data_IF_447803241277
#
_entry.id   IF_447803241277
#
_cell.length_a   1.000
_cell.length_b   1.000
_cell.length_c   1.000
_cell.angle_alpha   90.00
_cell.angle_beta   90.00
_cell.angle_gamma   90.00
#
_symmetry.space_group_name_H-M   'P 1'
#
loop_
_entity.id
_entity.type
_entity.pdbx_description
1 polymer ?
#
# COMPACT_ATOMS: atom_id res chain seq x y z
N UNK A 1 34.24 5.59 -16.22
CA UNK A 1 33.05 4.75 -14.43
C UNK A 1 32.30 3.43 -15.18
N UNK A 2 32.85 2.24 -15.17
CA UNK A 2 31.86 0.97 -15.78
C UNK A 2 30.67 1.11 -15.47
N UNK A 3 29.42 1.08 -16.56
CA UNK A 3 28.12 1.09 -15.97
C UNK A 3 27.56 -0.31 -15.37
N UNK A 4 27.12 -0.42 -14.11
CA UNK A 4 26.72 -1.84 -13.98
C UNK A 4 26.03 -2.72 -15.00
N UNK A 5 26.35 -3.78 -15.10
CA UNK A 5 25.85 -4.79 -15.92
C UNK A 5 24.43 -5.28 -15.59
N UNK A 6 23.32 -5.17 -16.28
CA UNK A 6 21.84 -6.09 -15.97
C UNK A 6 22.12 -6.85 -15.18
N UNK A 7 22.68 -8.18 -15.46
CA UNK A 7 22.54 -9.26 -14.58
C UNK A 7 23.17 -8.69 -13.32
N UNK A 8 24.38 -7.44 -12.62
CA UNK A 8 24.62 -7.22 -11.26
C UNK A 8 23.39 -6.81 -10.75
N UNK A 9 23.14 -5.64 -11.64
CA UNK A 9 21.96 -4.96 -10.86
C UNK A 9 20.77 -6.01 -10.84
N UNK A 10 20.35 -6.74 -11.27
CA UNK A 10 19.54 -7.51 -10.68
C UNK A 10 19.65 -8.62 -9.48
N UNK A 11 21.15 -8.28 -9.47
CA UNK A 11 21.78 -9.14 -8.13
C UNK A 11 22.01 -8.81 -7.27
N UNK A 12 21.58 -7.36 -7.29
CA UNK A 12 21.86 -6.66 -5.87
C UNK A 12 23.78 -6.01 -5.70
N UNK A 13 24.49 -5.97 -7.24
CA UNK A 13 25.79 -6.27 -6.90
C UNK A 13 26.32 -4.63 -8.20
N UNK A 14 25.24 -4.10 -8.05
CA UNK A 14 26.01 -2.96 -8.89
C UNK A 14 26.91 -1.81 -8.62
N UNK A 15 27.17 -1.81 -6.98
CA UNK A 15 28.06 -1.26 -6.66
C UNK A 15 29.57 -1.82 -7.20
N UNK A 16 29.54 -2.98 -7.00
CA UNK A 16 30.50 -3.75 -7.68
C UNK A 16 30.87 -3.43 -8.83
N UNK A 17 30.16 -3.30 -9.97
CA UNK A 17 30.65 -2.58 -11.04
C UNK A 17 31.02 -1.14 -10.98
N UNK A 18 29.98 -0.44 -10.35
CA UNK A 18 30.55 1.35 -10.27
C UNK A 18 32.17 1.17 -9.56
N UNK A 19 32.16 0.06 -8.60
CA UNK A 19 33.95 0.67 -8.27
C UNK A 19 34.95 -0.41 -9.30
N UNK A 20 34.50 -0.78 -10.16
CA UNK A 20 35.62 -1.52 -11.03
C UNK A 20 36.42 -0.22 -11.81
N UNK A 21 37.81 -1.06 -12.22
CA UNK A 21 38.59 -0.50 -12.81
C UNK A 21 38.34 -0.44 -14.62
N UNK A 22 37.64 -1.86 -14.65
CA UNK A 22 37.91 -2.32 -15.72
C UNK A 22 37.16 -1.36 -16.96
N UNK A 23 37.85 -1.41 -18.32
CA UNK A 23 36.60 -0.33 -19.16
C UNK A 23 35.56 -1.37 -19.67
N UNK A 24 34.22 -0.24 -20.01
CA UNK A 24 33.02 -0.56 -20.07
C UNK A 24 32.85 -1.56 -21.72
N UNK A 25 33.30 -2.30 -21.87
CA UNK A 25 34.13 -3.29 -23.53
C UNK A 25 32.76 -4.24 -23.27
N UNK A 26 31.49 -4.63 -23.92
CA UNK A 26 30.93 -5.34 -23.98
C UNK A 26 31.70 -6.93 -24.48
N UNK A 27 31.53 -7.79 -23.22
CA UNK A 27 31.71 -9.12 -23.61
C UNK A 27 33.34 -9.63 -22.76
N UNK A 28 34.40 -8.64 -22.37
CA UNK A 28 35.58 -8.50 -21.42
C UNK A 28 35.47 -9.53 -20.73
N UNK A 29 36.44 -10.28 -20.84
CA UNK A 29 36.65 -11.92 -20.11
C UNK A 29 36.65 -11.59 -18.22
N UNK A 30 36.83 -10.06 -17.92
CA UNK A 30 36.94 -10.20 -16.21
C UNK A 30 35.68 -9.73 -15.90
N UNK A 31 35.05 -8.90 -16.91
CA UNK A 31 33.65 -8.52 -16.28
C UNK A 31 32.81 -10.35 -16.38
N UNK A 32 32.92 -10.88 -17.22
CA UNK A 32 32.04 -12.61 -17.65
C UNK A 32 33.31 -13.55 -16.22
N UNK A 33 34.19 -13.42 -15.62
CA UNK A 33 34.40 -14.10 -14.60
C UNK A 33 33.71 -13.28 -13.73
N UNK A 34 33.70 -12.26 -13.46
CA UNK A 34 33.39 -11.03 -12.24
C UNK A 34 32.24 -11.61 -11.84
N UNK A 35 30.91 -11.71 -12.82
CA UNK A 35 29.80 -12.34 -13.23
C UNK A 35 29.40 -13.81 -12.48
N UNK A 36 30.29 -14.54 -12.80
CA UNK A 36 30.08 -15.66 -12.78
C UNK A 36 30.62 -16.49 -11.26
N UNK A 37 31.38 -14.94 -10.69
CA UNK A 37 31.64 -15.22 -9.29
C UNK A 37 30.65 -14.67 -8.24
N UNK A 38 30.09 -13.40 -8.43
CA UNK A 38 28.64 -13.01 -7.97
C UNK A 38 27.79 -14.12 -7.58
N UNK A 39 27.53 -14.64 -8.97
CA UNK A 39 26.42 -15.44 -9.51
C UNK A 39 26.79 -16.36 -8.32
N UNK A 40 27.86 -17.44 -7.93
CA UNK A 40 28.09 -18.35 -7.44
C UNK A 40 27.91 -18.35 -5.54
N UNK A 41 28.50 -16.62 -5.43
CA UNK A 41 28.29 -16.48 -4.37
C UNK A 41 26.71 -16.25 -3.96
N UNK A 42 26.30 -15.50 -4.45
CA UNK A 42 24.65 -15.50 -4.32
C UNK A 42 23.79 -16.18 -3.81
N UNK A 43 24.17 -17.64 -4.94
CA UNK A 43 23.50 -18.69 -4.70
C UNK A 43 23.75 -19.39 -3.66
N UNK A 44 25.48 -19.27 -3.18
CA UNK A 44 25.68 -20.17 -1.58
C UNK A 44 25.18 -19.47 -0.69
N UNK A 45 24.67 -18.06 -0.26
CA UNK A 45 24.20 -17.45 0.55
C UNK A 45 23.12 -17.08 0.10
N UNK A 46 21.98 -17.82 -0.43
CA UNK A 46 20.39 -17.93 -0.81
C UNK A 46 19.76 -18.56 0.15
N UNK A 47 20.18 -19.76 0.94
CA UNK A 47 19.60 -21.10 1.43
C UNK A 47 19.80 -20.50 3.18
N UNK A 48 19.91 -21.09 3.80
CA UNK A 48 19.77 -21.01 5.40
C UNK A 48 20.89 -20.53 5.72
N UNK A 49 21.45 -19.75 6.28
CA UNK A 49 22.55 -19.59 6.85
C UNK A 49 23.29 -20.21 8.54
N UNK A 50 24.28 -21.51 7.97
CA UNK A 50 24.94 -22.35 8.68
C UNK A 50 25.71 -22.09 9.69
N UNK A 51 26.82 -20.78 9.31
CA UNK A 51 27.78 -20.28 9.88
C UNK A 51 27.37 -18.58 10.83
N UNK A 52 27.76 -17.73 12.02
CA UNK A 52 28.09 -16.68 11.70
C UNK A 52 28.85 -16.08 10.85
N UNK A 53 29.62 -16.62 10.40
CA UNK A 53 30.13 -16.05 8.71
C UNK A 53 28.72 -16.06 7.81
N UNK A 54 28.28 -16.55 7.37
CA UNK A 54 26.95 -16.30 6.12
C UNK A 54 26.34 -16.11 6.70
N UNK A 55 25.89 -15.76 8.22
CA UNK A 55 24.94 -14.24 8.34
C UNK A 55 25.61 -12.97 8.25
N UNK A 56 26.72 -12.44 8.48
CA UNK A 56 27.17 -11.68 8.49
C UNK A 56 27.72 -11.43 7.11
N UNK A 57 27.98 -12.49 5.61
CA UNK A 57 27.47 -12.09 4.60
C UNK A 57 26.41 -11.54 4.13
N UNK A 58 25.63 -12.52 4.38
CA UNK A 58 24.03 -12.12 4.00
C UNK A 58 24.08 -10.21 4.13
N UNK A 59 24.21 -9.74 5.63
CA UNK A 59 23.90 -8.76 5.91
C UNK A 59 24.76 -7.88 4.81
N UNK A 60 25.99 -8.26 4.74
CA UNK A 60 26.45 -7.08 3.76
C UNK A 60 25.91 -7.31 2.66
N UNK A 61 25.90 -8.03 1.73
CA UNK A 61 24.83 -8.10 0.40
C UNK A 61 23.90 -7.81 0.54
N UNK A 62 22.57 -7.44 1.71
CA UNK A 62 21.73 -6.46 1.81
C UNK A 62 22.32 -5.13 1.49
N UNK A 63 23.30 -5.05 2.45
CA UNK A 63 23.76 -3.42 2.58
C UNK A 63 23.94 -2.70 1.20
N UNK A 64 24.89 -3.63 0.45
CA UNK A 64 25.47 -3.63 -1.03
C UNK A 64 23.98 -3.53 -1.93
N UNK A 65 22.95 -4.09 -1.67
CA UNK A 65 21.44 -4.31 -2.60
C UNK A 65 21.03 -3.12 -2.05
N UNK A 66 21.08 -2.59 -1.15
CA UNK A 66 20.31 -0.85 -0.90
C UNK A 66 20.87 0.14 0.00
N UNK A 67 22.70 0.49 -0.08
CA UNK A 67 22.62 1.25 0.84
C UNK A 67 22.07 2.45 0.80
N UNK A 68 21.18 2.44 1.09
CA UNK A 68 20.28 4.32 1.16
C UNK A 68 19.81 3.95 2.20
N UNK A 69 19.49 2.42 2.73
CA UNK A 69 18.55 2.17 3.85
C UNK A 69 19.42 1.72 5.00
N UNK A 70 20.29 2.14 4.56
CA UNK A 70 21.53 2.07 6.01
C UNK A 70 22.39 2.76 5.98
N UNK A 71 22.46 4.03 5.77
CA UNK A 71 23.25 5.44 5.67
C UNK A 71 23.33 5.71 7.23
N UNK A 72 22.21 5.65 8.12
CA UNK A 72 22.76 5.76 9.35
C UNK A 72 23.09 4.57 10.52
N UNK A 73 24.02 3.65 9.68
CA UNK A 73 24.41 2.44 10.10
C UNK A 73 25.57 3.09 11.15
N UNK A 74 26.14 2.32 12.65
CA UNK A 74 26.73 3.21 13.11
C UNK A 74 28.29 2.89 12.79
N UNK A 75 28.70 1.84 11.92
CA UNK A 75 29.58 1.23 11.39
C UNK A 75 29.78 1.17 10.15
N UNK A 76 29.06 1.08 9.19
CA UNK A 76 29.30 1.21 7.70
C UNK A 76 28.56 2.41 6.51
N UNK A 77 28.12 3.56 7.56
CA UNK A 77 26.83 4.53 7.27
C UNK A 77 27.49 5.75 6.02
N UNK A 78 29.04 5.91 6.48
CA UNK A 78 29.79 6.45 5.83
C UNK A 78 30.17 5.82 4.20
N UNK A 79 30.49 4.80 4.57
CA UNK A 79 30.09 3.98 3.04
C UNK A 79 29.07 3.59 2.54
N UNK A 80 27.65 3.52 3.03
CA UNK A 80 26.60 3.36 2.41
C UNK A 80 25.91 4.65 1.38
N UNK A 81 26.54 5.47 2.55
CA UNK A 81 26.29 6.76 1.87
C UNK A 81 26.87 7.12 0.48
N UNK A 82 28.41 6.80 0.22
CA UNK A 82 29.49 6.99 -0.83
C UNK A 82 28.43 6.23 -2.03
N UNK A 83 28.12 4.95 -1.86
CA UNK A 83 27.72 3.69 -2.69
C UNK A 83 26.68 4.67 -3.03
N UNK A 84 25.88 4.81 -2.41
CA UNK A 84 24.19 5.43 -2.89
C UNK A 84 24.19 6.39 -3.75
N UNK A 85 25.82 7.72 -3.44
CA UNK A 85 25.69 8.33 -3.99
C UNK A 85 26.64 8.12 -5.33
N UNK A 86 27.31 7.37 -5.55
CA UNK A 86 27.50 6.11 -6.79
C UNK A 86 26.32 5.82 -7.79
N UNK A 87 25.13 5.22 -6.73
CA UNK A 87 23.95 4.68 -7.42
C UNK A 87 23.61 6.14 -8.36
N UNK A 88 23.07 7.05 -7.74
CA UNK A 88 22.46 7.60 -7.86
C UNK A 88 22.85 8.86 -8.90
N UNK A 89 24.32 8.90 -9.23
CA UNK A 89 24.64 9.51 -10.15
C UNK A 89 24.87 8.58 -11.47
N UNK A 90 24.24 7.24 -11.25
CA UNK A 90 24.55 6.21 -12.31
C UNK A 90 23.48 5.92 -13.01
N UNK A 91 22.37 6.13 -12.42
CA UNK A 91 20.78 6.06 -12.32
C UNK A 91 20.42 7.56 -12.96
N UNK A 92 21.14 8.51 -12.59
CA UNK A 92 20.34 10.15 -12.83
C UNK A 92 19.68 10.30 -11.80
N UNK A 93 19.44 11.44 -11.43
CA UNK A 93 18.41 12.10 -10.24
C UNK A 93 17.74 11.83 -11.17
N UNK A 94 16.36 11.05 -10.45
CA UNK A 94 14.97 10.50 -10.14
C UNK A 94 14.38 12.01 -10.36
N UNK A 95 13.74 12.56 -11.70
CA UNK A 95 13.56 13.73 -11.12
C UNK A 95 12.52 14.16 -9.92
N UNK A 96 12.82 15.02 -9.14
CA UNK A 96 12.03 15.23 -7.93
C UNK A 96 11.09 14.97 -8.01
N UNK A 97 10.05 13.76 -7.34
CA UNK A 97 8.84 13.89 -7.40
C UNK A 97 7.87 15.41 -6.60
N UNK A 98 7.21 15.89 -8.03
CA UNK A 98 6.76 17.31 -7.68
C UNK A 98 5.57 17.17 -6.94
N UNK A 99 4.93 17.84 -6.05
CA UNK A 99 3.97 18.08 -5.49
C UNK A 99 2.57 17.52 -5.94
N UNK A 100 2.73 18.29 -7.53
CA UNK A 100 1.44 17.94 -8.81
C UNK A 100 1.80 16.37 -8.70
N UNK A 101 2.74 15.58 -9.04
CA UNK A 101 3.03 14.35 -9.07
C UNK A 101 2.20 13.33 -7.83
N UNK A 102 2.51 14.14 -6.86
CA UNK A 102 1.84 13.61 -5.53
C UNK A 102 0.70 13.19 -5.62
N UNK A 103 0.01 14.62 -5.52
CA UNK A 103 -1.72 14.84 -5.77
C UNK A 103 -2.27 14.11 -6.70
N UNK A 104 -1.60 14.44 -8.31
CA UNK A 104 -2.50 13.27 -9.41
C UNK A 104 -2.19 11.51 -8.80
N UNK A 105 -1.33 11.20 -8.23
CA UNK A 105 -1.47 9.84 -7.87
C UNK A 105 -2.44 9.82 -6.54
N UNK A 106 -2.57 10.80 -6.04
CA UNK A 106 -3.93 10.79 -5.10
C UNK A 106 -5.07 10.85 -5.62
N UNK A 107 -5.16 11.67 -6.39
CA UNK A 107 -6.58 11.74 -7.21
C UNK A 107 -6.53 10.75 -8.17
N UNK A 108 -5.97 10.13 -8.52
CA UNK A 108 -6.08 8.47 -8.97
C UNK A 108 -6.76 7.33 -8.24
N UNK A 109 -5.80 8.01 -6.80
CA UNK A 109 -5.95 6.65 -6.01
C UNK A 109 -7.79 7.10 -5.40
N UNK A 110 -8.03 8.03 -5.52
CA UNK A 110 -10.16 8.66 -4.95
C UNK A 110 -10.71 8.07 -5.83
N UNK A 111 -10.05 7.90 -7.45
CA UNK A 111 -11.18 7.77 -8.07
C UNK A 111 -11.34 6.01 -8.66
N UNK A 112 -10.43 5.20 -7.83
CA UNK A 112 -10.90 3.72 -7.58
C UNK A 112 -11.38 3.11 -6.77
N UNK A 113 -12.21 3.14 -6.34
CA UNK A 113 -13.87 2.14 -5.91
C UNK A 113 -12.83 1.51 -4.81
N UNK A 114 -13.05 1.63 -3.58
CA UNK A 114 -12.65 0.75 -2.16
C UNK A 114 -13.98 -0.24 -2.67
N UNK A 115 -13.46 -1.66 -3.08
CA UNK A 115 -14.43 -2.50 -3.18
C UNK A 115 -13.30 -3.41 -2.21
N UNK A 116 -13.83 -3.48 -1.19
CA UNK A 116 -13.61 -4.89 -0.20
C UNK A 116 -14.32 -5.70 -0.60
N UNK A 117 -13.67 -6.55 -0.39
CA UNK A 117 -14.56 -8.18 -1.01
C UNK A 117 -15.62 -8.63 0.22
N UNK A 118 -15.16 -8.23 1.29
CA UNK A 118 -15.80 -8.87 2.37
C UNK A 118 -16.85 -7.89 2.61
N UNK A 119 -17.14 -6.54 1.57
CA UNK A 119 -18.38 -5.77 2.23
C UNK A 119 -18.78 -5.59 0.68
N UNK A 120 -18.37 -6.80 -0.31
CA UNK A 120 -19.38 -6.73 -1.43
C UNK A 120 -19.48 -8.32 -1.34
N UNK A 121 -19.48 -9.16 -0.83
CA UNK A 121 -19.73 -10.28 -0.16
C UNK A 121 -20.87 -10.77 0.95
N UNK A 122 -20.10 -9.60 2.02
CA UNK A 122 -21.19 -9.45 3.17
C UNK A 122 -22.59 -9.21 2.79
N UNK A 123 -22.75 -8.25 2.16
CA UNK A 123 -23.88 -6.81 1.43
C UNK A 123 -24.73 -7.60 0.74
N UNK A 124 -25.11 -8.41 0.56
CA UNK A 124 -26.18 -8.99 -0.52
C UNK A 124 -27.83 -7.93 -0.24
N UNK A 125 -27.76 -7.00 0.28
CA UNK A 125 -29.10 -6.56 0.22
C UNK A 125 -29.43 -5.73 -1.10
N UNK A 126 -30.37 -6.27 -2.21
CA UNK A 126 -30.85 -5.73 -3.16
C UNK A 126 -31.01 -4.06 -2.74
N UNK A 127 -31.47 -3.68 -2.21
CA UNK A 127 -31.87 -2.35 -1.69
C UNK A 127 -30.85 -1.38 -1.50
N UNK A 128 -29.55 -1.86 -1.47
CA UNK A 128 -28.61 -0.89 -0.92
C UNK A 128 -28.29 0.23 -2.21
N UNK A 129 -28.49 0.30 -3.38
CA UNK A 129 -28.38 1.61 -4.43
C UNK A 129 -29.19 1.54 -5.16
N UNK A 130 -30.38 1.62 -4.54
CA UNK A 130 -31.69 1.39 -5.31
C UNK A 130 -32.81 2.39 -4.48
N UNK A 131 -33.40 3.37 -5.14
CA UNK A 131 -34.58 3.86 -4.41
C UNK A 131 -35.71 3.27 -4.74
N UNK A 132 -36.61 3.52 -3.41
CA UNK A 132 -37.18 2.00 -3.31
C UNK A 132 -38.79 3.38 -3.55
N UNK A 133 -39.29 2.94 -4.21
CA UNK A 133 -40.72 3.55 -4.93
C UNK A 133 -41.79 3.43 -3.40
N UNK A 134 -42.53 4.19 -3.34
CA UNK A 134 -43.29 4.44 -1.82
C UNK A 134 -44.21 3.97 -1.88
N UNK A 135 -44.76 2.69 -2.88
CA UNK A 135 -45.44 1.48 -2.60
C UNK A 135 -44.15 0.54 -2.01
N UNK A 136 -43.43 0.80 -2.46
CA UNK A 136 -42.47 -0.56 -1.56
C UNK A 136 -41.59 0.11 -0.35
N UNK A 137 -42.02 1.07 -0.28
CA UNK A 137 -41.47 2.28 1.26
C UNK A 137 -42.74 1.62 2.37
N UNK A 138 -43.72 1.96 1.84
CA UNK A 138 -45.04 1.73 2.21
C UNK A 138 -45.41 0.22 2.92
N UNK A 139 -44.80 -0.93 1.79
CA UNK A 139 -44.85 -2.27 2.29
C UNK A 139 -44.09 -2.44 3.29
N UNK A 140 -42.41 -1.95 3.51
CA UNK A 140 -41.24 -1.91 3.81
C UNK A 140 -41.79 -1.66 5.07
N UNK A 141 -42.20 -0.26 5.17
CA UNK A 141 -43.26 0.44 6.64
C UNK A 141 -44.06 -0.96 7.33
N UNK A 142 -45.00 -1.09 6.96
CA UNK A 142 -45.97 -2.04 7.09
C UNK A 142 -45.23 -3.74 7.89
N UNK A 143 -44.47 -4.37 7.05
CA UNK A 143 -43.55 -5.19 7.79
C UNK A 143 -42.61 -4.87 9.15
N UNK A 144 -42.25 -3.76 9.29
CA UNK A 144 -41.67 -3.07 10.31
C UNK A 144 -42.28 -2.87 11.44
N UNK A 145 -43.76 -2.20 10.99
CA UNK A 145 -44.42 -1.62 12.00
C UNK A 145 -45.63 -2.98 12.30
N UNK A 146 -45.88 -3.86 11.80
CA UNK A 146 -47.06 -5.11 11.87
C UNK A 146 -48.22 -3.84 11.52
N UNK A 147 -49.55 -4.36 11.84
CA UNK A 147 -50.73 -3.45 11.51
C UNK A 147 -50.86 -2.57 12.38
N UNK A 148 -50.66 -1.33 11.70
CA UNK A 148 -50.80 -0.17 12.34
C UNK A 148 -52.49 0.10 12.74
N UNK A 149 -53.05 0.70 14.05
CA UNK A 149 -54.31 0.91 13.97
C UNK A 149 -54.52 2.24 13.02
N UNK A 150 -55.97 1.33 12.10
CA UNK A 150 -56.56 2.47 11.15
C UNK A 150 -57.18 3.47 11.63
N UNK A 151 -56.90 3.89 13.11
CA UNK A 151 -56.89 5.55 13.04
C UNK A 151 -55.85 6.00 13.72
N UNK A 152 -54.95 6.97 12.93
CA UNK A 152 -54.05 7.91 13.49
C UNK A 152 -55.02 9.10 13.87
N UNK A 153 -54.93 9.33 15.49
CA UNK A 153 -56.02 10.79 15.74
C UNK A 153 -55.80 11.82 15.17
N UNK A 154 -56.27 12.51 15.25
CA UNK A 154 -55.93 13.90 14.75
C UNK A 154 -55.62 14.65 16.09
N UNK A 155 -54.33 15.36 15.69
CA UNK A 155 -53.92 16.71 16.55
C UNK A 155 -55.41 17.35 17.80
N UNK A 156 -55.94 17.82 16.60
CA UNK A 156 -57.68 18.16 17.50
C UNK A 156 -58.07 17.46 18.35
N UNK A 157 -58.69 15.95 17.90
CA UNK A 157 -58.97 14.70 18.43
C UNK A 157 -57.77 14.42 20.14
N UNK A 158 -56.25 14.79 19.99
CA UNK A 158 -55.86 14.45 20.76
C UNK A 158 -55.69 15.57 21.92
N UNK A 159 -56.26 17.01 21.18
CA UNK A 159 -56.70 18.01 21.89
C UNK A 159 -57.50 17.78 22.85
N UNK A 160 -58.83 17.74 22.22
CA UNK A 160 -59.88 17.62 22.98
C UNK A 160 -60.07 16.12 24.10
N UNK A 161 -59.47 15.24 23.66
CA UNK A 161 -59.10 13.98 24.98
C UNK A 161 -58.46 14.57 26.09
N UNK A 162 -57.63 15.57 25.74
CA UNK A 162 -56.56 16.17 27.24
C UNK A 162 -56.96 16.94 27.70
N UNK A 163 -58.64 17.85 26.74
CA UNK A 163 -59.51 18.48 27.47
C UNK A 163 -60.43 18.21 28.11
N UNK A 164 -61.33 16.98 27.95
CA UNK A 164 -62.40 15.97 29.06
C UNK A 164 -61.21 14.99 30.33
N UNK A 165 -60.11 15.28 29.58
CA UNK A 165 -59.19 14.71 30.81
C UNK A 165 -58.65 15.52 31.98
N UNK A 166 -58.94 16.79 31.73
CA UNK A 166 -58.89 17.88 32.59
C UNK A 166 -60.08 18.44 33.48
N UNK A 167 -61.10 18.24 32.72
CA UNK A 167 -62.11 18.45 33.62
C UNK A 167 -62.74 17.65 34.20
N UNK A 168 -62.33 16.78 33.91
CA UNK A 168 -62.69 14.92 34.70
C UNK A 168 -61.90 15.45 35.93
N UNK A 169 -60.74 16.15 36.37
CA UNK A 169 -59.82 16.13 37.41
C UNK A 169 -60.36 17.53 38.18
N UNK A 170 -61.42 18.40 38.28
CA UNK A 170 -61.81 19.46 38.22
C UNK A 170 -63.26 19.53 39.40
N UNK A 171 -63.57 18.26 39.42
CA UNK A 171 -64.65 17.58 40.22
C UNK A 171 -64.86 17.18 41.53
#
# INVERSE_FOLDING_TARGET
MSLPRSSMNMMGFAVCCLRCDEPDVAGSDRCRTCISSHARTREKISGRAQSKADRLSREFVTMLANPSAFNDDSTHGEMMTHYSALIDAHQGEAPATTIEEVVARFELQRKKRKSSLIRDVANENEWNDVELTEEQREEMLAKITGDRPRHIPSWEELLAEVEELLEEDEG
#
